data_IF_589804602886
#
_entry.id   IF_589804602886
#
_cell.length_a   1.000
_cell.length_b   1.000
_cell.length_c   1.000
_cell.angle_alpha   90.00
_cell.angle_beta   90.00
_cell.angle_gamma   90.00
#
_symmetry.space_group_name_H-M   'P 1'
#
loop_
_entity.id
_entity.type
_entity.pdbx_description
1 polymer ?
#
# COMPACT_ATOMS: atom_id res chain seq x y z
N UNK A 1 -35.42 -2.76 -6.07
CA UNK A 1 -35.21 -1.72 -5.95
C UNK A 1 -34.19 -1.66 -5.16
N UNK A 2 -33.11 -1.65 -5.74
CA UNK A 2 -32.01 -1.37 -4.64
C UNK A 2 -31.94 0.01 -4.01
N UNK A 3 -31.74 0.30 -2.50
CA UNK A 3 -31.60 1.90 -1.99
C UNK A 3 -30.41 2.21 -2.12
N UNK A 4 -29.69 3.15 -3.11
CA UNK A 4 -28.55 3.67 -3.06
C UNK A 4 -28.68 4.60 -1.65
N UNK A 5 -27.84 4.20 -0.75
CA UNK A 5 -27.46 5.17 0.64
C UNK A 5 -26.47 6.29 -0.03
N UNK A 6 -26.98 7.34 0.15
CA UNK A 6 -26.25 8.68 0.05
C UNK A 6 -24.94 8.88 0.14
N UNK A 7 -23.70 9.37 -1.10
CA UNK A 7 -22.70 9.29 -1.25
C UNK A 7 -22.69 10.36 0.35
N UNK A 8 -21.58 10.09 1.06
CA UNK A 8 -20.26 11.44 2.32
C UNK A 8 -19.59 11.95 1.31
N UNK A 9 -19.82 13.11 0.80
CA UNK A 9 -18.23 13.91 1.12
C UNK A 9 -18.07 14.37 1.95
N UNK A 10 -17.25 14.32 2.16
CA UNK A 10 -16.54 15.22 3.88
C UNK A 10 -15.56 15.92 2.86
N UNK A 11 -15.88 16.94 3.33
CA UNK A 11 -14.55 18.13 2.92
C UNK A 11 -13.39 17.65 4.17
N UNK A 12 -12.08 17.83 3.27
CA UNK A 12 -11.03 18.54 3.65
C UNK A 12 -10.88 18.98 4.76
N UNK A 13 -10.34 18.59 5.97
CA UNK A 13 -9.52 19.56 6.81
C UNK A 13 -8.81 20.56 6.63
N UNK A 14 -9.55 22.29 7.38
CA UNK A 14 -8.73 23.67 6.98
C UNK A 14 -7.82 23.19 7.75
N UNK A 15 -6.40 24.07 7.13
CA UNK A 15 -5.08 23.76 7.37
C UNK A 15 -4.53 24.62 9.15
N UNK A 16 -5.72 25.19 9.75
CA UNK A 16 -5.50 25.59 10.99
C UNK A 16 -6.30 24.38 12.36
N UNK A 17 -6.60 23.71 11.64
CA UNK A 17 -7.17 22.39 12.61
C UNK A 17 -6.45 21.02 12.27
N UNK A 18 -5.25 21.57 11.59
CA UNK A 18 -4.28 20.06 11.53
C UNK A 18 -3.20 19.88 13.24
N UNK A 19 -3.27 21.25 13.27
CA UNK A 19 -2.08 21.23 14.65
C UNK A 19 -2.28 20.79 16.02
N UNK A 20 -3.40 19.60 16.24
CA UNK A 20 -4.16 19.12 17.65
C UNK A 20 -4.70 17.51 17.18
N UNK A 21 -4.51 17.01 16.10
CA UNK A 21 -5.08 15.90 16.09
C UNK A 21 -3.86 14.86 15.87
N UNK A 22 -4.05 13.82 17.33
CA UNK A 22 -3.71 12.75 17.66
C UNK A 22 -4.58 11.44 17.29
N UNK A 23 -4.16 10.89 15.88
CA UNK A 23 -4.66 9.83 15.43
C UNK A 23 -3.82 8.85 14.98
N UNK A 24 -4.83 7.58 14.94
CA UNK A 24 -4.00 6.45 15.51
C UNK A 24 -2.81 6.29 15.81
N UNK A 25 -2.05 6.24 16.99
CA UNK A 25 -0.67 6.23 17.44
C UNK A 25 -0.25 7.51 17.71
N UNK A 26 -0.80 8.43 17.25
CA UNK A 26 -0.94 10.16 18.55
C UNK A 26 0.84 10.61 17.74
N UNK A 27 0.64 10.52 16.27
CA UNK A 27 1.76 11.11 15.41
C UNK A 27 0.88 12.41 14.47
N UNK A 28 1.40 13.31 14.41
CA UNK A 28 1.12 14.20 13.65
C UNK A 28 1.93 13.66 11.84
N UNK A 29 1.04 14.31 11.08
CA UNK A 29 1.11 13.87 9.61
C UNK A 29 2.68 14.42 9.34
N UNK A 30 3.11 15.36 9.87
CA UNK A 30 4.09 16.23 9.32
C UNK A 30 5.55 15.10 9.79
N UNK A 31 4.95 14.25 10.76
CA UNK A 31 5.83 13.41 11.26
C UNK A 31 6.03 11.77 10.05
N UNK A 32 5.49 12.10 9.51
CA UNK A 32 4.99 10.69 8.15
C UNK A 32 6.08 11.11 7.25
N UNK A 33 6.78 9.90 6.67
CA UNK A 33 7.74 9.98 5.45
C UNK A 33 7.02 10.94 4.11
N UNK A 34 5.69 10.80 3.89
CA UNK A 34 5.30 11.83 3.34
C UNK A 34 4.33 13.46 3.85
N UNK A 35 4.45 13.40 4.74
CA UNK A 35 4.12 14.81 5.71
C UNK A 35 4.11 16.11 5.04
N UNK A 36 4.70 16.11 4.85
CA UNK A 36 5.50 17.46 3.87
C UNK A 36 4.88 17.90 2.35
N UNK A 37 4.38 16.59 1.62
CA UNK A 37 4.13 16.81 0.15
C UNK A 37 2.49 17.89 -0.17
N UNK A 38 2.76 18.68 -0.99
CA UNK A 38 1.91 19.67 -1.70
C UNK A 38 1.13 20.32 -0.53
N UNK A 39 0.60 21.61 -0.51
CA UNK A 39 0.12 22.31 0.20
C UNK A 39 -1.70 22.32 -0.35
N UNK A 40 -2.26 21.41 -1.22
CA UNK A 40 -3.32 21.72 -2.20
C UNK A 40 -4.23 20.39 -1.33
N UNK A 41 -5.25 20.88 -1.44
CA UNK A 41 -6.40 20.41 -1.08
C UNK A 41 -7.00 19.18 -1.82
N UNK A 42 -7.40 18.49 -1.64
CA UNK A 42 -7.57 17.13 -2.52
C UNK A 42 -9.03 16.50 -2.03
N UNK A 43 -9.71 15.61 -2.86
CA UNK A 43 -11.24 15.10 -2.86
C UNK A 43 -10.65 14.03 -2.34
N UNK A 44 -11.72 13.13 -1.30
CA UNK A 44 -11.72 11.40 -1.32
C UNK A 44 -13.34 11.12 -0.90
N UNK A 45 -12.91 9.85 -1.03
CA UNK A 45 -14.04 9.02 -1.22
C UNK A 45 -14.07 7.56 -0.89
N UNK A 46 -15.00 6.99 0.05
CA UNK A 46 -14.82 5.68 0.12
C UNK A 46 -16.17 5.08 -0.71
N UNK A 47 -15.78 3.70 -1.51
CA UNK A 47 -16.64 2.67 -2.14
C UNK A 47 -16.65 1.57 -1.86
N UNK A 48 -17.45 0.55 -2.04
CA UNK A 48 -17.07 -0.65 -1.87
C UNK A 48 -16.89 -1.56 -3.51
N UNK A 49 -16.56 -2.20 -3.54
CA UNK A 49 -15.97 -3.41 -4.45
C UNK A 49 -15.77 -4.80 -4.33
N UNK A 50 -15.62 -5.77 -5.30
CA UNK A 50 -15.89 -7.18 -4.49
C UNK A 50 -14.90 -8.21 -5.13
N UNK A 51 -13.99 -9.43 -4.15
CA UNK A 51 -13.59 -9.94 -4.36
C UNK A 51 -14.32 -11.82 -4.38
N UNK A 52 -14.74 -11.63 -5.63
CA UNK A 52 -16.37 -12.93 -5.62
C UNK A 52 -17.58 -12.43 -4.90
N UNK A 53 -18.02 -13.35 -3.48
CA UNK A 53 -18.90 -12.71 -2.31
C UNK A 53 -18.07 -12.22 -1.59
N UNK A 54 -17.07 -11.76 -1.21
CA UNK A 54 -16.51 -10.90 -0.24
C UNK A 54 -16.33 -9.22 -0.77
N UNK A 55 -17.40 -8.79 0.09
CA UNK A 55 -17.67 -7.03 -0.15
C UNK A 55 -16.26 -6.87 0.34
N UNK A 56 -15.48 -5.32 -0.17
CA UNK A 56 -14.08 -4.77 0.08
C UNK A 56 -15.12 -3.59 -0.15
N UNK A 57 -14.04 -2.40 1.47
CA UNK A 57 -13.95 -1.26 0.68
C UNK A 57 -12.91 -0.75 0.07
N UNK A 58 -12.66 0.41 -0.58
CA UNK A 58 -11.85 0.98 -0.88
C UNK A 58 -12.07 2.63 -0.22
N UNK A 59 -10.72 3.28 -0.04
CA UNK A 59 -10.40 4.60 0.35
C UNK A 59 -9.56 5.60 -1.26
N UNK A 60 -10.02 6.16 -1.33
CA UNK A 60 -9.74 7.21 -3.02
C UNK A 60 -9.35 8.35 -2.78
N UNK A 61 -8.11 9.18 -2.95
CA UNK A 61 -7.78 10.48 -2.93
C UNK A 61 -7.21 10.90 -4.14
N UNK A 62 -7.55 11.89 -5.03
CA UNK A 62 -6.95 12.27 -5.97
C UNK A 62 -7.06 14.21 -5.74
N UNK A 63 -6.53 15.18 -7.04
CA UNK A 63 -6.97 16.31 -7.00
C UNK A 63 -7.43 16.48 -7.86
N UNK A 64 -8.67 16.75 -7.65
CA UNK A 64 -10.40 17.06 -8.99
C UNK A 64 -9.82 18.18 -9.37
N UNK A 65 -9.30 19.39 -9.11
CA UNK A 65 -9.30 20.71 -10.12
C UNK A 65 -7.97 20.22 -11.33
N UNK A 66 -6.60 19.17 -10.75
CA UNK A 66 -5.84 18.84 -11.84
C UNK A 66 -6.62 17.88 -12.10
N UNK A 67 -7.37 16.86 -12.23
CA UNK A 67 -8.13 15.82 -12.93
C UNK A 67 -8.98 16.93 -14.06
N UNK A 68 -9.71 17.75 -13.35
CA UNK A 68 -10.54 18.53 -14.38
C UNK A 68 -9.93 19.11 -15.14
N UNK A 69 -8.82 19.59 -15.09
CA UNK A 69 -8.07 20.85 -15.64
C UNK A 69 -6.96 20.04 -16.66
N UNK A 70 -6.52 18.78 -16.24
CA UNK A 70 -5.38 18.24 -17.00
C UNK A 70 -5.82 16.57 -17.56
N UNK A 71 -7.14 15.99 -17.16
CA UNK A 71 -7.82 15.23 -17.29
C UNK A 71 -6.81 13.60 -16.20
N UNK A 72 -7.41 12.69 -16.60
CA UNK A 72 -7.17 11.62 -15.71
C UNK A 72 -5.63 11.35 -15.29
N UNK A 73 -5.58 11.17 -13.97
CA UNK A 73 -3.93 11.17 -13.66
C UNK A 73 -3.16 9.58 -13.40
N UNK A 74 -1.82 9.58 -13.18
CA UNK A 74 -1.40 7.88 -12.74
C UNK A 74 -1.96 7.04 -11.76
N UNK A 75 -2.20 6.16 -11.52
CA UNK A 75 -3.38 5.56 -10.46
C UNK A 75 -1.91 4.69 -9.77
N UNK A 76 -2.21 4.90 -8.49
CA UNK A 76 -1.70 4.24 -7.63
C UNK A 76 -2.41 3.57 -5.82
N UNK A 77 -2.20 2.24 -6.35
CA UNK A 77 -3.17 1.35 -5.42
C UNK A 77 -2.08 1.03 -3.96
N UNK A 78 -2.44 1.27 -2.50
CA UNK A 78 -2.04 1.62 -1.63
C UNK A 78 -2.59 -0.15 -0.41
N UNK A 79 -1.72 -0.71 -0.53
CA UNK A 79 -1.68 -1.73 0.46
C UNK A 79 -1.44 -1.80 1.85
N UNK A 80 -2.41 -1.76 2.95
CA UNK A 80 -2.37 -1.50 4.39
C UNK A 80 -1.41 -2.38 5.29
N UNK A 81 -0.99 -2.08 6.10
CA UNK A 81 -0.25 -2.85 7.21
C UNK A 81 -1.08 -4.21 7.71
N UNK A 82 -0.74 -4.31 8.89
CA UNK A 82 -1.12 -5.60 9.64
C UNK A 82 -2.86 -5.22 9.97
N UNK A 83 -2.91 -4.03 10.20
CA UNK A 83 -4.17 -3.70 10.77
C UNK A 83 -5.49 -3.05 10.12
N UNK A 84 -5.15 -2.76 8.64
CA UNK A 84 -6.53 -2.46 8.15
C UNK A 84 -6.76 -1.14 7.20
N UNK A 85 -7.51 -1.13 6.48
CA UNK A 85 -7.21 0.23 4.95
C UNK A 85 -7.35 1.36 5.90
N UNK A 86 -8.09 1.57 6.51
CA UNK A 86 -8.77 3.06 7.34
C UNK A 86 -7.87 3.40 8.34
N UNK A 87 -6.64 3.01 8.55
CA UNK A 87 -5.72 3.30 9.15
C UNK A 87 -5.09 4.57 8.84
N UNK A 88 -4.84 5.81 9.78
CA UNK A 88 -4.64 7.31 9.00
C UNK A 88 -3.52 6.96 8.19
N UNK A 89 -2.75 5.95 8.89
CA UNK A 89 -1.15 6.42 7.91
C UNK A 89 -1.37 6.08 6.65
N UNK A 90 -2.22 5.08 6.38
CA UNK A 90 -2.37 4.54 5.05
C UNK A 90 -3.69 5.55 4.63
N UNK A 91 -4.19 6.04 4.40
CA UNK A 91 -5.39 7.18 4.42
C UNK A 91 -4.64 8.84 3.93
N UNK A 92 -3.61 8.93 4.91
CA UNK A 92 -2.61 10.19 4.65
C UNK A 92 -1.73 9.88 3.30
N UNK A 93 -1.48 8.63 2.96
CA UNK A 93 -0.61 7.93 2.34
C UNK A 93 -1.12 8.44 0.98
N UNK A 94 -2.57 7.94 0.66
CA UNK A 94 -3.00 8.30 -0.28
C UNK A 94 -3.44 9.30 -0.60
N UNK A 95 -3.67 10.64 0.34
CA UNK A 95 -3.39 11.86 -0.22
C UNK A 95 -2.63 12.75 0.08
N UNK A 96 -1.64 12.04 0.33
CA UNK A 96 -0.30 12.74 -0.46
C UNK A 96 0.24 12.50 -1.76
N UNK A 97 -0.09 10.96 -1.96
CA UNK A 97 0.10 10.92 -3.49
C UNK A 97 -0.72 11.70 -4.43
N UNK A 98 -1.98 11.80 -3.90
CA UNK A 98 -2.87 12.61 -4.72
C UNK A 98 -2.62 13.84 -4.99
N UNK A 99 -1.63 14.76 -3.18
CA UNK A 99 -1.50 16.03 -3.51
C UNK A 99 0.13 16.12 -4.50
N UNK A 100 0.84 14.69 -4.95
CA UNK A 100 1.78 14.85 -6.04
C UNK A 100 1.16 14.44 -7.06
N UNK A 101 -0.19 14.60 -7.34
CA UNK A 101 -0.89 14.58 -8.44
C UNK A 101 -0.95 12.98 -8.83
N UNK A 102 -1.33 12.25 -8.10
CA UNK A 102 -1.49 10.69 -8.40
C UNK A 102 -3.24 10.80 -8.03
N UNK A 103 -4.10 9.48 -8.94
CA UNK A 103 -5.37 9.36 -8.07
C UNK A 103 -4.34 7.88 -7.38
N UNK A 104 -4.94 8.03 -5.57
CA UNK A 104 -4.29 7.17 -5.19
C UNK A 104 -5.63 6.27 -4.44
N UNK A 105 -5.61 5.23 -4.29
CA UNK A 105 -6.63 4.12 -3.69
C UNK A 105 -5.77 3.18 -2.87
N UNK A 106 -6.09 3.32 -1.40
CA UNK A 106 -6.12 2.20 -0.62
C UNK A 106 -7.08 1.30 -1.13
N UNK A 107 -6.60 -0.28 -0.34
CA UNK A 107 -7.25 -1.38 -0.68
C UNK A 107 -7.40 -2.15 0.55
N UNK A 108 -9.07 -2.37 0.39
CA UNK A 108 -9.17 -3.55 1.86
C UNK A 108 -9.04 -5.11 1.92
N UNK A 109 -7.84 -5.44 2.41
CA UNK A 109 -7.21 -6.84 2.58
C UNK A 109 -8.07 -7.86 3.39
N UNK A 110 -8.86 -7.01 4.41
CA UNK A 110 -9.95 -8.01 5.44
C UNK A 110 -11.13 -8.22 5.30
N UNK A 111 -11.86 -6.93 4.16
CA UNK A 111 -13.01 -6.78 4.05
C UNK A 111 -14.18 -6.36 5.53
N UNK A 112 -13.04 -5.96 6.32
CA UNK A 112 -13.62 -5.31 7.24
C UNK A 112 -14.11 -3.71 7.28
N UNK A 113 -13.59 -3.20 6.37
CA UNK A 113 -13.82 -1.76 6.46
C UNK A 113 -13.68 -1.08 7.11
N UNK A 114 -12.77 -1.52 8.12
CA UNK A 114 -12.24 -0.79 9.29
C UNK A 114 -11.13 -1.35 9.97
N UNK A 115 -10.31 -0.79 10.69
CA UNK A 115 -8.81 -1.45 11.39
C UNK A 115 -9.23 -2.70 12.54
N UNK A 116 -8.83 -3.59 12.22
CA UNK A 116 -9.04 -4.49 13.57
C UNK A 116 -7.56 -4.99 14.18
N UNK A 117 -7.58 -4.32 15.35
CA UNK A 117 -6.71 -4.33 16.73
C UNK A 117 -6.44 -5.96 17.11
N UNK A 118 -7.99 -6.86 17.46
CA UNK A 118 -7.84 -7.81 18.23
C UNK A 118 -7.20 -8.83 17.43
N UNK A 119 -6.00 -9.44 17.51
CA UNK A 119 -5.12 -10.24 17.43
C UNK A 119 -5.56 -11.68 16.73
N UNK A 120 -6.78 -12.08 17.82
CA UNK A 120 -7.16 -13.51 16.85
C UNK A 120 -8.34 -12.94 16.09
N UNK A 121 -9.04 -11.99 15.91
CA UNK A 121 -10.20 -11.52 14.71
C UNK A 121 -9.14 -11.99 13.25
N UNK A 122 -8.22 -10.82 13.34
CA UNK A 122 -6.99 -9.97 12.34
C UNK A 122 -6.55 -11.59 12.25
N UNK A 123 -5.78 -12.42 12.93
CA UNK A 123 -4.88 -13.66 12.81
C UNK A 123 -6.14 -14.62 11.60
N UNK A 124 -7.20 -14.80 12.26
CA UNK A 124 -8.64 -15.44 11.56
C UNK A 124 -8.40 -15.17 10.05
N UNK A 125 -8.24 -13.81 9.79
CA UNK A 125 -8.62 -12.90 8.74
C UNK A 125 -7.66 -13.38 7.68
N UNK A 126 -5.82 -13.04 8.33
CA UNK A 126 -4.98 -13.30 7.70
C UNK A 126 -4.21 -14.04 7.22
N UNK A 127 -4.66 -15.34 8.03
CA UNK A 127 -3.61 -16.89 7.79
C UNK A 127 -4.21 -17.38 6.24
N UNK A 128 -5.59 -17.37 6.37
CA UNK A 128 -6.13 -18.01 5.16
C UNK A 128 -5.15 -17.26 4.38
N UNK A 129 -5.40 -16.33 4.19
CA UNK A 129 -4.52 -15.22 2.71
C UNK A 129 -2.95 -15.69 2.88
N UNK A 130 -2.23 -15.81 3.94
CA UNK A 130 -1.21 -16.12 4.05
C UNK A 130 -0.48 -17.89 3.37
N UNK A 131 -1.45 -18.43 3.70
CA UNK A 131 -1.46 -19.97 3.22
C UNK A 131 -2.01 -20.08 2.09
N UNK A 132 -2.76 -19.13 1.15
CA UNK A 132 -3.10 -19.17 -0.03
C UNK A 132 -2.19 -18.15 -0.45
N UNK A 133 -1.19 -18.03 -1.16
CA UNK A 133 -0.39 -16.83 -1.90
C UNK A 133 -1.53 -16.52 -2.88
N UNK A 134 -2.24 -17.03 -3.78
CA UNK A 134 -3.05 -17.04 -4.98
C UNK A 134 -4.50 -16.37 -4.55
N UNK A 135 -4.43 -16.45 -3.39
CA UNK A 135 -5.95 -15.65 -3.01
C UNK A 135 -5.40 -14.31 -2.31
N UNK A 136 -4.25 -14.38 -1.95
CA UNK A 136 -3.73 -12.72 -1.69
C UNK A 136 -3.79 -12.21 -2.95
N UNK A 137 -3.02 -12.49 -3.66
CA UNK A 137 -3.24 -12.34 -5.54
C UNK A 137 -4.45 -11.63 -5.76
N UNK A 138 -5.54 -12.55 -6.02
CA UNK A 138 -6.41 -12.33 -6.35
C UNK A 138 -7.08 -11.14 -5.51
N UNK A 139 -7.42 -11.10 -4.44
CA UNK A 139 -8.01 -9.95 -3.56
C UNK A 139 -7.03 -8.49 -3.95
N UNK A 140 -5.88 -8.68 -3.93
CA UNK A 140 -4.90 -7.30 -4.60
C UNK A 140 -5.57 -7.11 -5.80
N UNK A 141 -5.46 -8.18 -6.95
CA UNK A 141 -6.09 -7.96 -8.17
C UNK A 141 -8.00 -7.67 -8.20
N UNK A 142 -8.12 -7.81 -7.35
CA UNK A 142 -9.73 -7.08 -7.51
C UNK A 142 -9.78 -5.76 -6.89
N UNK A 143 -9.05 -4.75 -5.87
CA UNK A 143 -8.84 -3.73 -5.98
C UNK A 143 -7.71 -3.07 -7.00
N UNK A 144 -6.87 -3.96 -7.28
CA UNK A 144 -6.68 -2.95 -8.85
C UNK A 144 -7.20 -2.85 -9.88
N UNK A 145 -8.46 -3.82 -10.29
CA UNK A 145 -9.78 -3.65 -11.23
C UNK A 145 -10.87 -2.84 -11.00
N UNK A 146 -10.72 -2.57 -9.30
CA UNK A 146 -11.69 -1.26 -8.74
C UNK A 146 -11.00 0.09 -9.32
N UNK A 147 -9.46 0.14 -9.21
CA UNK A 147 -9.04 1.46 -9.09
C UNK A 147 -8.87 2.18 -10.63
N UNK A 148 -8.61 0.70 -11.50
CA UNK A 148 -8.59 1.01 -13.23
C UNK A 148 -9.83 1.50 -13.81
N UNK A 149 -11.11 1.07 -13.15
CA UNK A 149 -12.10 1.39 -13.45
C UNK A 149 -12.56 3.05 -13.16
N UNK A 150 -12.11 3.68 -12.41
CA UNK A 150 -11.89 4.87 -11.91
C UNK A 150 -11.74 5.95 -13.23
N UNK A 151 -13.17 6.85 -13.44
CA UNK A 151 -12.78 7.76 -14.30
C UNK A 151 -11.46 8.75 -14.20
N UNK A 152 -10.76 8.85 -12.79
CA UNK A 152 -9.75 9.71 -12.55
C UNK A 152 -8.68 8.71 -12.95
N UNK A 153 -8.49 7.57 -13.21
CA UNK A 153 -7.04 7.41 -13.66
C UNK A 153 -6.64 6.74 -15.21
N UNK A 154 -5.52 7.32 -15.64
CA UNK A 154 -5.05 6.77 -17.08
C UNK A 154 -4.58 5.24 -17.01
N UNK A 155 -4.77 4.83 -18.06
CA UNK A 155 -4.67 3.20 -18.34
C UNK A 155 -3.47 3.58 -19.21
N UNK A 156 -3.30 3.41 -20.21
CA UNK A 156 -2.18 3.58 -21.09
C UNK A 156 -0.71 3.79 -21.32
N UNK A 157 -0.93 5.27 -20.73
CA UNK A 157 0.22 6.08 -20.88
C UNK A 157 1.26 5.91 -19.93
N UNK A 158 0.76 5.93 -18.51
CA UNK A 158 1.99 6.14 -17.52
C UNK A 158 1.45 4.49 -16.79
N UNK A 159 0.32 4.19 -17.06
CA UNK A 159 0.02 3.20 -16.66
C UNK A 159 -0.55 3.30 -14.89
N UNK A 160 -0.44 2.31 -13.54
CA UNK A 160 -0.75 2.63 -12.00
C UNK A 160 0.32 1.47 -11.46
N UNK A 161 1.39 1.98 -10.77
CA UNK A 161 2.04 1.63 -9.57
C UNK A 161 0.97 0.87 -8.17
N UNK A 162 1.76 0.04 -7.66
CA UNK A 162 1.28 -0.26 -6.13
C UNK A 162 2.16 -0.15 -5.27
N UNK A 163 1.69 0.63 -3.86
CA UNK A 163 2.53 0.34 -2.98
C UNK A 163 2.08 -0.34 -1.56
N UNK A 164 2.86 -0.51 -0.80
CA UNK A 164 2.61 -1.96 0.32
C UNK A 164 3.47 -1.83 1.47
N UNK A 165 2.70 -1.64 2.61
CA UNK A 165 4.02 -1.34 3.65
C UNK A 165 3.27 -2.89 4.56
N UNK A 166 4.68 -3.05 5.20
CA UNK A 166 4.56 -4.87 6.30
C UNK A 166 3.81 -6.00 4.72
N UNK A 167 2.81 -6.24 5.58
CA UNK A 167 1.54 -7.29 4.69
C UNK A 167 1.59 -6.26 3.58
N UNK A 168 0.97 -5.33 3.52
CA UNK A 168 0.80 -4.73 2.12
C UNK A 168 2.22 -5.01 1.18
N UNK A 169 3.07 -4.98 1.61
CA UNK A 169 4.07 -5.08 0.74
C UNK A 169 5.05 -6.34 0.02
N UNK A 170 4.27 -7.48 0.99
CA UNK A 170 3.63 -8.69 0.66
C UNK A 170 2.48 -9.19 -0.20
N UNK A 171 1.69 -8.32 -0.02
CA UNK A 171 0.71 -8.36 -1.00
C UNK A 171 1.06 -7.82 -2.09
N UNK A 172 1.54 -6.62 -2.54
CA UNK A 172 1.96 -5.97 -3.92
C UNK A 172 3.00 -6.80 -4.96
N UNK A 173 4.00 -7.78 -3.66
CA UNK A 173 4.89 -8.16 -4.65
C UNK A 173 4.17 -9.72 -5.60
N UNK A 174 2.94 -9.90 -4.41
CA UNK A 174 2.25 -11.43 -5.16
C UNK A 174 1.43 -10.87 -6.19
N UNK A 175 0.87 -9.62 -6.43
CA UNK A 175 0.01 -9.24 -7.51
C UNK A 175 1.25 -9.06 -8.80
N UNK A 176 2.41 -8.25 -8.84
CA UNK A 176 3.42 -8.36 -9.38
C UNK A 176 3.79 -9.46 -9.80
N UNK A 177 4.30 -10.92 -9.28
CA UNK A 177 4.02 -12.45 -9.31
C UNK A 177 2.93 -12.86 -10.17
N UNK A 178 1.76 -12.85 -10.08
CA UNK A 178 0.88 -13.56 -10.67
C UNK A 178 0.79 -12.66 -12.09
N UNK A 179 0.94 -11.77 -12.13
CA UNK A 179 1.47 -10.80 -13.58
C UNK A 179 -0.10 -10.62 -14.52
N UNK A 180 -0.84 -10.37 -13.15
CA UNK A 180 -2.35 -10.54 -13.96
C UNK A 180 -2.99 -9.12 -14.17
N UNK A 181 -2.53 -8.14 -13.57
CA UNK A 181 -2.65 -6.62 -13.28
C UNK A 181 -1.92 -6.24 -14.84
N UNK A 182 -2.96 -6.08 -15.94
CA UNK A 182 -2.44 -5.68 -17.22
C UNK A 182 -1.66 -4.08 -17.30
N UNK A 183 -2.09 -3.16 -16.45
CA UNK A 183 -1.50 -1.69 -16.74
C UNK A 183 -0.53 -1.67 -15.32
N UNK A 184 -0.23 -2.10 -14.68
CA UNK A 184 0.63 -2.82 -13.47
C UNK A 184 2.30 -2.49 -13.96
N UNK A 185 2.66 -1.36 -13.82
CA UNK A 185 3.88 -0.81 -14.43
C UNK A 185 4.92 -0.83 -13.30
N UNK A 186 4.42 -1.12 -11.80
CA UNK A 186 5.83 -1.28 -10.67
C UNK A 186 4.88 -1.18 -9.60
N UNK A 187 5.80 -1.81 -8.88
CA UNK A 187 5.36 -2.50 -6.98
C UNK A 187 6.66 -1.78 -6.18
N UNK A 188 6.18 -0.85 -5.21
CA UNK A 188 7.00 -0.74 -4.15
C UNK A 188 6.58 -1.38 -2.42
N UNK A 189 7.69 -2.38 -2.55
CA UNK A 189 7.57 -2.71 -0.65
C UNK A 189 8.53 -2.46 0.01
N UNK A 190 7.57 -1.40 1.36
CA UNK A 190 8.30 -0.83 2.36
C UNK A 190 7.98 -2.02 3.22
N UNK A 191 9.39 -2.71 3.90
CA UNK A 191 9.44 -3.18 5.26
C UNK A 191 8.54 -4.85 4.75
N UNK A 192 8.16 -4.88 3.54
CA UNK A 192 7.03 -6.15 2.99
C UNK A 192 8.28 -7.37 4.41
N UNK A 193 7.39 -8.80 3.99
CA UNK A 193 7.73 -9.56 4.58
C UNK A 193 8.42 -10.18 2.94
N UNK A 194 9.48 -10.33 2.82
CA UNK A 194 10.33 -10.84 1.64
C UNK A 194 10.40 -12.05 1.61
N UNK A 195 9.32 -13.04 0.70
CA UNK A 195 9.46 -14.57 0.73
C UNK A 195 9.15 -14.83 -0.99
N UNK A 196 9.71 -16.45 -1.09
CA UNK A 196 9.48 -16.76 -2.35
C UNK A 196 8.40 -17.75 -2.65
N UNK A 197 7.08 -17.66 -2.67
CA UNK A 197 6.10 -18.44 -2.84
C UNK A 197 6.18 -19.42 -3.93
N UNK A 198 6.58 -20.88 -4.26
CA UNK A 198 6.99 -21.30 -5.47
C UNK A 198 5.73 -21.84 -6.48
N UNK A 199 4.85 -21.03 -6.14
CA UNK A 199 3.08 -21.48 -6.99
C UNK A 199 3.43 -20.11 -8.46
N UNK A 200 3.81 -19.89 -7.98
CA UNK A 200 4.07 -18.44 -9.54
C UNK A 200 5.07 -18.84 -10.41
N UNK A 201 4.56 -18.65 -11.72
CA UNK A 201 5.05 -19.00 -12.84
C UNK A 201 5.37 -17.91 -13.99
N UNK A 202 6.47 -17.52 -14.44
CA UNK A 202 6.55 -16.94 -15.53
C UNK A 202 5.38 -16.81 -16.71
N UNK A 203 5.00 -15.93 -16.58
CA UNK A 203 3.96 -15.24 -17.74
C UNK A 203 4.69 -15.77 -19.47
N UNK A 204 3.94 -16.06 -20.32
CA UNK A 204 4.17 -15.97 -21.55
C UNK A 204 4.00 -14.68 -22.40
N UNK A 205 2.93 -14.19 -21.41
CA UNK A 205 2.04 -12.74 -21.67
C UNK A 205 2.40 -11.38 -21.29
N UNK A 206 2.84 -10.22 -22.05
CA UNK A 206 2.75 -9.16 -21.31
C UNK A 206 4.27 -9.13 -20.39
N UNK A 207 4.99 -7.92 -20.60
CA UNK A 207 5.95 -7.47 -19.57
C UNK A 207 5.31 -7.32 -18.31
N UNK A 208 6.55 -8.27 -17.04
CA UNK A 208 6.29 -8.02 -15.82
C UNK A 208 6.45 -6.96 -15.23
N UNK A 209 5.44 -6.39 -13.90
CA UNK A 209 5.72 -5.22 -13.84
C UNK A 209 6.81 -5.22 -12.76
N UNK A 210 7.91 -4.15 -12.64
CA UNK A 210 9.43 -4.10 -11.69
C UNK A 210 8.86 -3.79 -10.74
N UNK A 211 9.73 -4.12 -9.27
CA UNK A 211 9.80 -3.68 -8.25
C UNK A 211 10.75 -3.28 -7.52
N UNK A 212 10.37 -2.17 -6.14
CA UNK A 212 11.61 -1.53 -5.99
C UNK A 212 10.95 -2.09 -4.27
N UNK A 213 12.16 -3.08 -3.84
CA UNK A 213 11.65 -3.10 -2.00
C UNK A 213 12.78 -2.71 -1.58
N UNK A 214 11.97 -1.92 -0.34
CA UNK A 214 12.59 -1.13 1.01
C UNK A 214 12.40 -1.88 2.00
N UNK A 215 13.73 -2.32 2.32
CA UNK A 215 14.14 -3.19 3.43
C UNK A 215 14.89 -2.76 4.42
N UNK A 216 14.69 -2.74 6.04
CA UNK A 216 15.43 -2.65 6.99
C UNK A 216 16.43 -3.90 6.99
N UNK A 217 17.81 -3.28 7.75
CA UNK A 217 18.75 -4.64 7.75
C UNK A 217 18.43 -5.55 8.93
N UNK A 218 17.64 -5.19 9.49
CA UNK A 218 17.51 -5.35 11.30
C UNK A 218 16.26 -6.37 11.02
N UNK A 219 15.66 -6.14 10.18
CA UNK A 219 14.51 -6.42 10.38
C UNK A 219 14.25 -8.23 10.61
N UNK A 220 13.63 -8.59 11.67
CA UNK A 220 13.68 -9.95 12.07
C UNK A 220 12.73 -10.91 11.15
N UNK A 221 11.90 -10.19 10.72
CA UNK A 221 10.57 -11.20 10.13
C UNK A 221 10.87 -11.68 8.26
N UNK A 222 12.04 -11.02 8.18
CA UNK A 222 12.67 -11.30 6.66
C UNK A 222 14.27 -11.60 7.18
N UNK A 223 14.77 -12.98 7.13
CA UNK A 223 16.49 -13.01 7.34
C UNK A 223 16.77 -13.07 5.86
N UNK A 224 18.23 -13.11 5.86
CA UNK A 224 18.92 -13.33 4.33
C UNK A 224 18.46 -14.20 3.58
N UNK A 225 18.03 -15.60 4.05
CA UNK A 225 17.54 -16.36 2.94
C UNK A 225 16.53 -16.16 2.59
N UNK A 226 15.53 -16.12 3.04
CA UNK A 226 14.28 -15.24 2.61
C UNK A 226 14.24 -14.54 1.73
N UNK A 227 15.31 -13.44 2.10
CA UNK A 227 15.81 -12.04 1.26
C UNK A 227 16.15 -12.78 -0.19
N UNK A 228 16.88 -13.51 0.13
CA UNK A 228 17.53 -13.99 -1.80
C UNK A 228 16.29 -14.71 -2.25
N UNK A 229 16.27 -15.53 -1.49
CA UNK A 229 14.55 -16.37 -1.88
C UNK A 229 13.91 -15.38 -2.96
N UNK A 230 13.23 -14.35 -1.94
CA UNK A 230 12.42 -13.59 -2.71
C UNK A 230 12.94 -12.69 -3.94
N UNK A 231 14.58 -12.64 -3.78
CA UNK A 231 15.07 -11.66 -5.08
C UNK A 231 15.08 -12.56 -6.10
N UNK A 232 15.76 -14.07 -6.10
CA UNK A 232 15.71 -15.39 -7.27
C UNK A 232 14.32 -15.00 -7.57
N UNK A 233 13.69 -15.46 -6.63
CA UNK A 233 12.31 -15.39 -7.05
C UNK A 233 11.51 -14.73 -8.20
N UNK A 234 11.64 -13.26 -8.05
CA UNK A 234 10.84 -12.67 -8.56
C UNK A 234 12.09 -12.60 -10.29
N UNK A 235 13.01 -12.69 -9.90
CA UNK A 235 14.19 -12.78 -11.28
C UNK A 235 13.96 -13.94 -12.59
N UNK A 236 13.37 -15.03 -11.35
CA UNK A 236 12.96 -16.40 -12.44
C UNK A 236 11.58 -16.11 -13.02
N UNK A 237 10.80 -15.40 -12.24
CA UNK A 237 9.44 -14.65 -13.36
C UNK A 237 9.63 -13.71 -14.43
N UNK A 238 11.27 -13.42 -14.70
CA UNK A 238 11.66 -11.95 -15.28
C UNK A 238 11.26 -10.71 -14.78
N UNK A 239 11.02 -10.72 -13.48
CA UNK A 239 10.83 -9.06 -13.34
C UNK A 239 12.29 -8.44 -12.77
N UNK A 240 12.23 -6.81 -13.83
CA UNK A 240 12.93 -6.57 -12.60
C UNK A 240 13.05 -6.01 -11.78
N UNK A 241 14.03 -5.83 -10.85
CA UNK A 241 13.90 -5.28 -9.29
C UNK A 241 15.07 -4.32 -8.44
N UNK A 242 14.97 -3.85 -7.44
CA UNK A 242 15.86 -2.94 -7.20
C UNK A 242 15.71 -3.48 -5.74
N UNK A 243 16.76 -3.05 -5.09
CA UNK A 243 16.45 -3.38 -3.76
C UNK A 243 17.62 -2.44 -2.97
N UNK A 244 16.81 -1.63 -1.99
CA UNK A 244 17.66 -0.55 -0.90
C UNK A 244 17.15 -1.33 0.57
N UNK A 245 18.54 -1.51 1.12
CA UNK A 245 18.87 -2.07 2.37
C UNK A 245 19.26 -0.99 3.45
N UNK A 246 18.66 -0.76 4.64
CA UNK A 246 18.58 0.06 5.60
C UNK A 246 19.29 -0.03 6.27
N UNK A 247 20.68 -0.05 6.68
CA UNK A 247 21.12 -0.76 7.81
C UNK A 247 20.67 0.06 9.32
N UNK A 248 20.48 -0.60 10.34
CA UNK A 248 19.84 -0.47 11.88
C UNK A 248 18.51 -0.63 11.35
N UNK A 249 18.07 -0.21 10.74
CA UNK A 249 16.25 -0.31 10.58
C UNK A 249 15.91 -1.53 10.76
N UNK A 250 14.25 -1.51 11.51
CA UNK A 250 14.00 -2.42 11.52
C UNK A 250 12.56 -3.34 11.12
N UNK A 251 11.83 -3.66 10.74
CA UNK A 251 10.27 -3.78 10.29
C UNK A 251 9.61 -2.72 10.91
N UNK A 252 9.12 -1.93 9.95
CA UNK A 252 8.23 -1.12 10.07
C UNK A 252 8.93 0.42 10.46
N UNK A 253 10.04 0.67 9.99
CA UNK A 253 10.75 1.67 9.79
C UNK A 253 10.12 2.69 9.59
N UNK A 254 9.00 2.75 8.68
CA UNK A 254 8.01 3.98 8.58
C UNK A 254 7.50 4.78 9.36
N UNK A 255 7.19 4.08 10.13
CA UNK A 255 6.20 4.32 11.19
C UNK A 255 6.32 4.57 12.66
N UNK A 256 6.35 5.90 12.36
CA UNK A 256 6.92 7.31 13.74
C UNK A 256 6.72 6.75 15.41
N UNK A 257 5.38 5.54 15.37
CA UNK A 257 5.11 5.32 16.67
C UNK A 257 5.81 4.07 17.08
N UNK A 258 6.74 3.43 16.20
CA UNK A 258 7.27 2.21 17.00
C UNK A 258 8.49 3.02 17.35
N UNK A 259 8.19 3.23 18.73
CA UNK A 259 9.59 3.84 19.35
C UNK A 259 9.76 3.28 20.99
N UNK A 260 8.86 2.42 21.17
CA UNK A 260 9.26 1.92 22.64
C UNK A 260 10.30 0.47 22.78
N UNK A 261 10.48 0.55 24.15
CA UNK A 261 11.47 -0.99 24.17
C UNK A 261 10.38 -2.39 23.67
N UNK A 262 9.11 -2.45 23.94
CA UNK A 262 8.51 -3.05 23.63
C UNK A 262 8.55 -3.76 22.28
N UNK A 263 8.29 -1.57 21.00
CA UNK A 263 8.30 -2.20 19.63
C UNK A 263 9.68 -2.94 19.56
N UNK A 264 10.97 -2.51 20.31
CA UNK A 264 11.90 -2.79 19.54
C UNK A 264 12.17 -4.16 19.44
N UNK A 265 11.68 -4.83 21.25
CA UNK A 265 12.03 -6.40 21.85
C UNK A 265 10.86 -7.14 20.25
N UNK A 266 9.92 -6.37 20.27
CA UNK A 266 9.21 -7.56 18.75
C UNK A 266 9.30 -6.73 17.50
N UNK A 267 10.45 -6.77 17.18
CA UNK A 267 11.11 -6.58 16.23
C UNK A 267 10.62 -5.30 15.33
N UNK A 268 10.09 -4.54 15.66
CA UNK A 268 9.54 -3.10 15.43
C UNK A 268 10.55 -1.88 15.55
N UNK A 269 10.83 -1.15 14.86
CA UNK A 269 11.50 0.29 15.48
C UNK A 269 10.86 1.66 13.88
N UNK A 270 10.70 2.59 14.19
CA UNK A 270 11.11 3.46 13.43
C UNK A 270 12.58 4.45 13.60
N UNK A 271 12.61 4.44 12.21
CA UNK A 271 14.29 4.84 11.71
C UNK A 271 13.59 6.20 10.87
N UNK A 272 13.78 7.35 11.21
CA UNK A 272 13.53 8.98 9.91
C UNK A 272 14.32 8.68 9.06
N UNK A 273 15.65 8.30 9.31
CA UNK A 273 16.67 8.03 8.37
C UNK A 273 16.03 7.48 6.84
N UNK A 274 15.48 5.98 7.49
CA UNK A 274 15.23 4.67 6.38
C UNK A 274 13.86 5.37 5.93
N UNK A 275 13.02 6.20 6.81
CA UNK A 275 11.59 6.10 6.26
C UNK A 275 11.99 7.50 5.06
N UNK A 276 12.64 8.35 5.39
CA UNK A 276 12.82 9.43 4.23
C UNK A 276 13.55 9.04 3.00
N UNK A 277 14.27 8.30 3.37
CA UNK A 277 15.42 8.23 1.98
C UNK A 277 14.35 7.08 1.45
N UNK A 278 13.73 5.97 1.61
CA UNK A 278 12.98 5.31 1.13
C UNK A 278 11.66 5.55 0.93
N UNK A 279 11.32 6.89 1.00
CA UNK A 279 10.19 7.39 0.24
C UNK A 279 10.62 8.30 -1.01
N UNK A 280 11.78 9.26 -0.84
CA UNK A 280 12.49 9.51 -1.80
C UNK A 280 12.99 8.59 -2.79
N UNK A 281 13.37 7.67 -2.43
CA UNK A 281 13.70 6.79 -3.60
C UNK A 281 12.67 5.96 -4.35
N UNK A 282 11.23 5.91 -4.08
CA UNK A 282 10.02 5.94 -4.86
C UNK A 282 9.29 7.39 -6.37
N UNK A 283 10.60 8.13 -5.92
CA UNK A 283 10.21 9.89 -6.75
C UNK A 283 10.79 10.03 -8.21
#
# INVERSE_FOLDING_TARGET
RVCCRPVRTVRGFKRAEASSMHFDAGIPLEGLPWGVEGSREVESRTFSYRDGDITLEAYMAWDAEKVAAEGPRPGVLVAHTAIGMQEYFITSCCQSLARLGYTAMALDLFGAGQCVFDKEVRNGILQPLRDDRRRLAKRVQAAYDALVNESSVVKETSGVAAVGFCLGGQAVLDLARANTAKELRGVVSFHGVLDHPSIFTKSSEGKPPNALILHGESDPFTDEDKLRECLDGLTSLGMTWDLHVYSGAKHAFTRPEKTTDEDFDSGFQYDARAASQSWSSCK
#
